data_IF_507807901716
#
_entry.id   IF_507807901716
#
_cell.length_a   1.000
_cell.length_b   1.000
_cell.length_c   1.000
_cell.angle_alpha   90.00
_cell.angle_beta   90.00
_cell.angle_gamma   90.00
#
_symmetry.space_group_name_H-M   'P 1'
#
loop_
_entity.id
_entity.type
_entity.pdbx_description
1 polymer ?
#
# COMPACT_ATOMS: atom_id res chain seq x y z
N UNK A 1 3.88 21.92 2.19
CA UNK A 1 2.80 20.46 1.98
C UNK A 1 3.29 19.29 1.27
N UNK A 2 3.33 18.12 2.03
CA UNK A 2 4.00 17.31 1.50
C UNK A 2 2.94 16.51 0.90
N UNK A 3 2.70 16.12 -0.38
CA UNK A 3 1.72 15.72 -1.12
C UNK A 3 1.33 14.21 -0.99
N UNK A 4 2.20 13.55 -0.33
CA UNK A 4 1.77 12.15 -0.06
C UNK A 4 0.58 11.50 1.19
N UNK A 5 0.39 12.15 2.16
CA UNK A 5 -0.43 11.84 3.10
C UNK A 5 -1.78 12.42 2.30
N UNK A 6 -2.30 13.38 1.81
CA UNK A 6 -3.05 14.19 1.26
C UNK A 6 -3.56 13.08 -0.16
N UNK A 7 -2.65 12.60 -0.91
CA UNK A 7 -3.06 11.35 -1.36
C UNK A 7 -3.88 10.34 -0.85
N UNK A 8 -3.53 9.99 0.58
CA UNK A 8 -3.70 8.79 0.91
C UNK A 8 -5.04 8.82 2.07
N UNK A 9 -5.01 10.10 2.30
CA UNK A 9 -6.37 10.98 2.67
C UNK A 9 -7.83 11.37 2.04
N UNK A 10 -7.12 11.59 1.06
CA UNK A 10 -8.43 11.54 -0.29
C UNK A 10 -9.42 10.67 -0.16
N UNK A 11 -8.79 9.48 0.32
CA UNK A 11 -9.67 8.29 -0.22
C UNK A 11 -11.15 8.30 1.01
N UNK A 12 -10.66 9.26 2.47
CA UNK A 12 -11.23 9.38 3.26
C UNK A 12 -12.16 7.78 3.90
N UNK A 13 -11.28 6.70 4.06
CA UNK A 13 -11.55 5.78 4.48
C UNK A 13 -11.42 5.65 5.94
N UNK A 14 -10.54 6.54 6.50
CA UNK A 14 -9.87 6.32 7.86
C UNK A 14 -9.78 7.72 8.46
N UNK A 15 -10.23 8.09 9.71
CA UNK A 15 -9.62 9.28 10.57
C UNK A 15 -8.64 10.33 10.19
N UNK A 16 -8.63 11.07 9.31
CA UNK A 16 -7.65 12.04 8.91
C UNK A 16 -6.97 13.30 9.74
N UNK A 17 -7.88 14.13 10.26
CA UNK A 17 -7.52 14.91 11.70
C UNK A 17 -8.20 14.55 12.72
N UNK A 18 -7.08 14.92 13.76
CA UNK A 18 -7.41 14.45 15.29
C UNK A 18 -7.57 12.70 15.62
N UNK A 19 -7.01 11.99 14.21
CA UNK A 19 -7.61 10.68 13.98
C UNK A 19 -5.87 10.22 13.89
N UNK A 20 -6.17 8.96 12.93
CA UNK A 20 -5.28 7.72 12.53
C UNK A 20 -4.30 8.87 11.64
N UNK A 21 -4.78 9.86 10.69
CA UNK A 21 -4.00 10.64 9.57
C UNK A 21 -2.66 11.00 10.51
N UNK A 22 -2.65 12.00 11.57
CA UNK A 22 -2.17 12.68 12.29
C UNK A 22 -1.27 11.69 12.59
N UNK A 23 -1.20 10.13 13.26
CA UNK A 23 -0.20 9.28 13.81
C UNK A 23 0.85 8.89 12.61
N UNK A 24 0.22 8.75 11.47
CA UNK A 24 0.31 8.42 10.32
C UNK A 24 1.49 9.18 9.36
N UNK A 25 0.92 10.54 9.71
CA UNK A 25 2.46 11.93 9.36
C UNK A 25 3.41 11.91 10.22
N UNK A 26 3.30 11.15 11.05
CA UNK A 26 4.38 11.20 12.29
C UNK A 26 4.60 11.89 13.60
N UNK A 27 3.29 12.05 14.05
CA UNK A 27 2.81 12.72 15.39
C UNK A 27 3.47 12.07 16.86
N UNK A 28 4.34 12.52 17.19
CA UNK A 28 4.88 11.68 18.17
C UNK A 28 4.18 11.28 19.84
N UNK A 29 4.50 10.71 20.48
CA UNK A 29 3.34 10.36 21.42
C UNK A 29 3.26 11.58 22.71
N UNK A 30 4.28 12.39 22.53
CA UNK A 30 4.09 13.37 23.40
C UNK A 30 3.09 14.55 23.24
N UNK A 31 2.34 14.12 21.62
CA UNK A 31 1.64 15.33 21.08
C UNK A 31 2.14 16.58 20.67
N UNK A 32 3.32 16.59 20.88
CA UNK A 32 3.55 18.33 20.52
C UNK A 32 4.43 17.82 19.41
N UNK A 33 4.97 17.24 18.82
CA UNK A 33 5.96 17.57 17.48
C UNK A 33 5.88 16.95 16.78
N UNK A 34 6.06 16.84 15.39
CA UNK A 34 5.85 15.73 14.29
C UNK A 34 7.26 14.94 14.35
N UNK A 35 8.21 14.70 14.96
CA UNK A 35 9.54 13.90 15.06
C UNK A 35 9.25 12.46 14.56
N UNK A 36 8.38 11.58 14.25
CA UNK A 36 8.45 10.46 14.35
C UNK A 36 8.70 10.49 12.48
N UNK A 37 8.97 8.98 12.31
CA UNK A 37 9.13 8.41 10.94
C UNK A 37 7.82 8.26 10.05
N UNK A 38 6.91 9.05 9.16
CA UNK A 38 6.13 8.81 8.39
C UNK A 38 5.88 7.93 8.53
N UNK A 39 4.58 6.67 8.50
CA UNK A 39 3.91 5.65 7.99
C UNK A 39 3.81 5.57 6.80
N UNK A 40 2.87 6.76 6.25
CA UNK A 40 2.78 6.73 4.94
C UNK A 40 4.14 6.79 3.93
N UNK A 41 5.50 7.19 4.28
CA UNK A 41 6.51 7.27 3.30
C UNK A 41 7.00 5.69 3.22
N UNK A 42 7.29 5.15 4.73
CA UNK A 42 6.99 3.41 4.50
C UNK A 42 6.09 2.83 3.91
N UNK A 43 4.99 2.91 3.71
CA UNK A 43 3.71 2.42 3.10
C UNK A 43 4.09 2.25 1.40
N UNK A 44 4.48 3.54 1.04
CA UNK A 44 4.53 3.52 -0.27
C UNK A 44 5.86 2.87 -0.89
N UNK A 45 6.94 2.66 -0.12
CA UNK A 45 8.27 2.50 -0.32
C UNK A 45 7.92 0.79 -0.22
N UNK A 46 7.41 0.38 0.46
CA UNK A 46 6.86 -1.19 0.92
C UNK A 46 5.76 -1.13 -0.30
N UNK A 47 4.53 -0.57 -0.88
CA UNK A 47 4.05 -0.56 -2.28
C UNK A 47 4.75 -0.65 -3.03
N UNK A 48 5.73 0.24 -3.64
CA UNK A 48 6.68 0.68 -4.66
C UNK A 48 7.25 -0.81 -5.27
N UNK A 49 7.85 -1.19 -3.86
CA UNK A 49 9.01 -2.33 -3.68
C UNK A 49 8.56 -3.96 -4.38
N UNK A 50 6.81 -4.49 -3.25
CA UNK A 50 6.33 -5.05 -3.65
C UNK A 50 5.74 -5.42 -4.89
N UNK A 51 5.24 -4.52 -5.53
CA UNK A 51 4.23 -4.39 -7.04
C UNK A 51 5.33 -4.61 -7.86
N UNK A 52 6.69 -4.33 -7.55
CA UNK A 52 7.41 -4.04 -8.31
C UNK A 52 8.39 -5.61 -8.56
N UNK A 53 8.52 -6.24 -7.63
CA UNK A 53 9.08 -7.83 -7.06
C UNK A 53 7.72 -8.79 -8.02
N UNK A 54 6.78 -8.44 -7.58
CA UNK A 54 5.71 -9.42 -8.13
C UNK A 54 5.69 -9.12 -9.60
N UNK A 55 5.20 -7.85 -10.04
CA UNK A 55 4.91 -7.71 -11.53
C UNK A 55 6.37 -8.46 -12.47
N UNK A 56 7.44 -8.01 -12.00
CA UNK A 56 8.40 -8.34 -12.71
C UNK A 56 8.96 -10.07 -12.41
N UNK A 57 8.36 -10.64 -11.33
CA UNK A 57 8.18 -11.58 -11.64
C UNK A 57 7.21 -12.76 -12.12
N UNK A 58 6.22 -12.12 -12.89
CA UNK A 58 5.10 -12.01 -13.72
C UNK A 58 6.01 -12.08 -14.66
N UNK A 59 6.40 -10.78 -15.73
CA UNK A 59 6.56 -10.53 -16.61
C UNK A 59 7.96 -11.38 -17.41
N UNK A 60 9.07 -11.43 -16.31
CA UNK A 60 10.47 -11.52 -16.74
C UNK A 60 10.74 -13.10 -15.94
N UNK A 61 10.14 -13.17 -14.59
CA UNK A 61 10.67 -14.35 -14.36
C UNK A 61 9.76 -15.84 -13.93
N UNK A 62 9.71 -16.42 -13.12
CA UNK A 62 9.29 -18.00 -13.16
C UNK A 62 7.74 -18.05 -13.56
N UNK A 63 6.91 -17.22 -13.57
CA UNK A 63 5.79 -16.57 -13.69
C UNK A 63 5.70 -16.56 -15.66
N UNK A 64 6.48 -15.98 -16.63
CA UNK A 64 6.74 -15.99 -17.33
C UNK A 64 6.86 -17.53 -18.47
N UNK A 65 5.74 -17.71 -18.18
CA UNK A 65 5.60 -19.38 -19.51
C UNK A 65 4.14 -19.37 -19.21
N UNK A 66 3.90 -20.49 -19.88
CA UNK A 66 1.88 -21.09 -19.83
C UNK A 66 2.40 -22.00 -18.76
N UNK A 67 1.23 -22.41 -17.96
CA UNK A 67 -0.06 -21.67 -17.80
C UNK A 67 -0.10 -19.93 -17.34
N UNK A 68 1.14 -19.49 -17.07
CA UNK A 68 0.65 -18.61 -16.27
C UNK A 68 0.73 -17.09 -17.11
N UNK A 69 0.15 -17.24 -18.49
CA UNK A 69 0.32 -16.49 -19.19
C UNK A 69 -1.28 -15.84 -19.51
N UNK A 70 -2.16 -16.10 -18.64
CA UNK A 70 -3.27 -15.95 -18.48
C UNK A 70 -3.84 -14.45 -17.84
N UNK A 71 -4.77 -13.47 -17.97
CA UNK A 71 -5.17 -12.84 -17.05
C UNK A 71 -5.64 -13.10 -15.77
N UNK A 72 -6.48 -14.28 -15.55
CA UNK A 72 -6.65 -13.94 -13.97
C UNK A 72 -5.59 -15.06 -13.22
N UNK A 73 -3.93 -15.12 -13.82
CA UNK A 73 -2.91 -15.43 -13.22
C UNK A 73 -2.45 -13.97 -12.70
N UNK A 74 -2.39 -12.85 -14.18
CA UNK A 74 -2.13 -11.85 -13.82
C UNK A 74 -3.09 -10.92 -12.62
N UNK A 75 -3.99 -11.19 -12.84
CA UNK A 75 -5.24 -10.21 -11.48
C UNK A 75 -4.81 -11.02 -10.12
N UNK A 76 -4.75 -12.61 -10.17
CA UNK A 76 -4.03 -12.87 -9.14
C UNK A 76 -3.01 -12.45 -8.56
N UNK A 77 -2.18 -12.52 -9.04
CA UNK A 77 -0.91 -11.76 -8.58
C UNK A 77 -0.56 -10.47 -8.33
N UNK A 78 -1.82 -9.32 -8.80
CA UNK A 78 -2.20 -8.27 -8.38
C UNK A 78 -3.10 -8.06 -7.16
N UNK A 79 -3.89 -8.80 -6.83
CA UNK A 79 -4.52 -8.93 -5.65
C UNK A 79 -3.57 -9.32 -4.49
N UNK A 80 -2.85 -10.41 -4.83
CA UNK A 80 -1.92 -10.89 -3.83
C UNK A 80 -0.90 -9.96 -3.55
N UNK A 81 0.18 -8.87 -4.07
CA UNK A 81 0.29 -7.84 -4.01
C UNK A 81 -0.49 -6.73 -3.04
N UNK A 82 -1.62 -6.52 -3.60
CA UNK A 82 -2.74 -6.03 -3.06
C UNK A 82 -2.92 -6.38 -1.50
N UNK A 83 -2.98 -7.60 -1.02
CA UNK A 83 -3.32 -8.14 -0.37
C UNK A 83 -2.11 -8.05 1.11
N UNK A 84 -0.70 -8.49 0.70
CA UNK A 84 0.29 -8.24 1.20
C UNK A 84 0.63 -6.10 2.09
N UNK A 85 0.16 -5.59 0.68
CA UNK A 85 0.15 -4.09 1.36
C UNK A 85 -0.70 -3.80 1.75
N UNK A 86 -1.81 -4.51 1.86
CA UNK A 86 -3.11 -4.39 3.20
C UNK A 86 -2.02 -4.49 4.40
N UNK A 87 -1.78 -5.61 4.45
CA UNK A 87 -1.06 -6.46 5.91
C UNK A 87 -0.24 -5.79 6.18
N UNK A 88 0.63 -4.78 5.31
CA UNK A 88 1.85 -4.02 5.95
C UNK A 88 1.47 -3.10 7.00
N UNK A 89 -0.05 -1.98 5.86
CA UNK A 89 -0.18 -1.10 6.10
C UNK A 89 -1.09 -1.09 7.66
N UNK A 90 -1.93 -2.75 7.38
CA UNK A 90 -3.13 -2.70 8.78
C UNK A 90 -2.27 -3.04 9.84
N UNK A 91 -0.95 -3.91 10.09
CA UNK A 91 0.02 -5.01 10.79
C UNK A 91 0.27 -3.40 11.41
N UNK A 92 1.18 -2.61 10.70
CA UNK A 92 1.79 -1.34 11.14
C UNK A 92 0.72 -0.64 11.92
N UNK A 93 -0.40 0.08 12.01
CA UNK A 93 -1.28 0.93 12.79
C UNK A 93 -1.88 0.02 13.95
N UNK A 94 -2.18 -0.69 13.53
CA UNK A 94 -2.44 -1.75 14.45
C UNK A 94 -1.67 -1.53 15.87
N UNK A 95 -0.79 -2.56 15.82
CA UNK A 95 0.43 -2.54 16.27
C UNK A 95 0.80 -1.51 17.09
N UNK A 96 0.43 -0.38 16.40
CA UNK A 96 0.72 0.99 17.18
C UNK A 96 -0.57 1.05 18.01
N UNK A 97 -1.61 0.75 17.59
CA UNK A 97 -2.77 0.75 18.72
C UNK A 97 -2.99 -0.28 19.48
N UNK A 98 -2.41 -1.30 19.33
CA UNK A 98 -2.43 -2.12 20.78
C UNK A 98 -1.32 -2.21 21.76
N UNK A 99 -0.35 -1.18 21.83
CA UNK A 99 0.82 -0.95 22.36
C UNK A 99 0.92 0.35 22.91
N UNK A 100 0.05 1.15 22.42
CA UNK A 100 -0.43 2.64 22.70
C UNK A 100 0.81 3.82 22.65
N UNK A 101 1.22 3.01 21.78
CA UNK A 101 2.35 3.77 20.56
C UNK A 101 1.88 5.19 19.86
N UNK A 102 0.89 5.86 20.08
CA UNK A 102 0.41 6.98 19.72
C UNK A 102 -0.28 8.20 20.68
N UNK A 103 -0.34 9.00 20.51
CA UNK A 103 -0.64 10.04 21.34
C UNK A 103 -1.67 10.01 21.80
N UNK A 104 -1.91 9.77 23.21
CA UNK A 104 -3.41 10.08 23.80
C UNK A 104 -4.28 10.54 23.20
N UNK A 105 -4.23 11.61 22.68
CA UNK A 105 -5.09 12.63 22.30
C UNK A 105 -5.97 12.43 20.45
N UNK A 106 -5.36 11.66 19.85
CA UNK A 106 -5.72 10.93 18.97
C UNK A 106 -6.61 9.78 19.23
N UNK A 107 -7.96 10.15 18.78
CA UNK A 107 -8.64 8.80 18.92
C UNK A 107 -9.23 8.66 17.36
N UNK A 108 -8.50 7.52 17.33
CA UNK A 108 -8.50 6.00 16.53
C UNK A 108 -8.95 4.53 16.48
N UNK A 109 -9.16 3.89 16.21
CA UNK A 109 -9.59 2.71 16.26
C UNK A 109 -9.33 1.94 15.65
N UNK A 110 -9.94 -0.24 15.82
CA UNK A 110 -9.28 -0.67 14.20
C UNK A 110 -9.61 -0.90 13.39
N UNK A 111 -10.98 0.24 13.25
CA UNK A 111 -11.60 0.21 12.00
C UNK A 111 -10.75 1.56 10.96
N UNK A 112 -10.52 2.13 11.43
CA UNK A 112 -9.31 2.74 11.02
C UNK A 112 -7.91 2.28 10.27
N UNK A 113 -7.44 1.21 11.35
CA UNK A 113 -6.44 0.40 10.84
C UNK A 113 -6.77 -0.35 9.43
N UNK A 114 -8.03 -0.69 9.57
CA UNK A 114 -8.56 -1.59 8.18
C UNK A 114 -9.08 -0.90 7.20
N UNK A 115 -8.87 0.77 6.97
CA UNK A 115 -9.11 1.91 6.24
C UNK A 115 -8.39 2.03 5.44
N UNK A 116 -7.17 2.42 6.53
CA UNK A 116 -5.78 2.75 6.19
C UNK A 116 -5.48 1.71 5.34
N UNK A 117 -5.44 0.18 5.70
CA UNK A 117 -5.19 -1.03 5.05
C UNK A 117 -5.42 -1.06 3.74
N UNK A 118 -6.82 -0.76 3.73
CA UNK A 118 -7.59 -0.84 2.15
C UNK A 118 -7.20 0.15 1.48
N UNK A 119 -7.07 1.35 1.88
CA UNK A 119 -7.03 2.43 1.00
C UNK A 119 -5.49 2.07 0.43
N UNK A 120 -4.48 1.43 1.46
CA UNK A 120 -3.08 0.83 0.83
C UNK A 120 -2.95 0.15 -0.62
N UNK A 121 -3.60 -1.17 -0.33
CA UNK A 121 -4.44 -2.36 -0.88
C UNK A 121 -5.18 -1.50 -2.37
N UNK A 122 -6.01 -0.04 -2.24
CA UNK A 122 -5.99 0.45 -3.63
C UNK A 122 -5.19 1.35 -4.17
N UNK A 123 -4.19 1.77 -3.61
CA UNK A 123 -3.53 2.65 -4.17
C UNK A 123 -2.48 1.42 -5.20
N UNK A 124 -2.02 0.13 -4.19
CA UNK A 124 -1.28 -1.00 -5.06
C UNK A 124 -1.59 -1.50 -5.93
N UNK A 125 -3.11 -1.40 -6.69
CA UNK A 125 -3.78 -2.03 -7.33
C UNK A 125 -3.21 -1.40 -8.11
N UNK A 126 -3.81 0.26 -8.22
CA UNK A 126 -3.64 1.26 -8.93
C UNK A 126 -2.61 1.24 -9.78
N UNK A 127 -1.18 1.09 -8.72
CA UNK A 127 0.20 1.12 -8.73
C UNK A 127 0.54 -0.01 -10.08
N UNK A 128 0.03 -0.92 -9.54
CA UNK A 128 0.17 -2.79 -10.41
C UNK A 128 0.06 -2.44 -12.00
N UNK A 129 -1.17 -1.79 -12.19
CA UNK A 129 -1.91 -1.35 -13.61
C UNK A 129 -1.04 -0.62 -14.18
N UNK A 130 -0.70 0.23 -13.64
CA UNK A 130 0.50 1.19 -14.21
C UNK A 130 1.48 0.66 -14.67
N UNK A 131 2.01 -0.31 -13.38
CA UNK A 131 3.62 -0.56 -13.69
C UNK A 131 3.50 -1.42 -15.08
N UNK A 132 2.24 -2.33 -15.01
CA UNK A 132 2.26 -3.68 -15.88
C UNK A 132 1.97 -2.98 -17.63
N UNK A 133 1.78 -1.52 -17.16
CA UNK A 133 1.74 -0.85 -19.02
C UNK A 133 3.36 -0.43 -18.97
N UNK A 134 4.00 -0.39 -18.11
CA UNK A 134 5.35 -0.24 -18.58
C UNK A 134 5.86 -0.76 -18.71
N UNK A 135 5.57 -2.19 -18.31
CA UNK A 135 6.95 -3.23 -18.17
C UNK A 135 6.27 -4.22 -19.17
N UNK A 136 5.17 -4.00 -19.58
CA UNK A 136 4.95 -5.38 -20.94
C UNK A 136 5.13 -5.27 -22.09
N UNK A 137 5.89 -3.92 -22.35
CA UNK A 137 6.74 -3.74 -23.51
C UNK A 137 7.61 -4.82 -24.35
N UNK A 138 8.61 -5.43 -23.16
CA UNK A 138 9.71 -5.93 -23.59
C UNK A 138 9.74 -7.36 -23.09
N UNK A 139 8.01 -7.44 -22.91
CA UNK A 139 8.11 -9.24 -22.46
C UNK A 139 7.09 -10.08 -23.63
N UNK A 140 7.74 -11.19 -23.87
CA UNK A 140 7.60 -12.02 -25.40
C UNK A 140 6.26 -12.60 -24.78
N UNK A 141 5.87 -13.29 -23.87
CA UNK A 141 4.92 -14.16 -23.48
C UNK A 141 3.45 -13.15 -23.09
N UNK A 142 3.81 -12.28 -22.50
CA UNK A 142 2.73 -11.36 -21.39
C UNK A 142 2.87 -10.42 -22.37
N UNK A 143 2.89 -9.57 -23.70
CA UNK A 143 2.76 -8.80 -23.91
C UNK A 143 1.48 -8.04 -23.94
N UNK A 144 0.23 -9.21 -24.05
CA UNK A 144 -1.14 -8.98 -24.23
C UNK A 144 -1.97 -8.97 -23.27
N UNK A 145 -1.32 -8.68 -21.95
CA UNK A 145 -1.91 -8.54 -20.68
C UNK A 145 -1.25 -7.26 -19.92
N UNK A 146 -2.20 -6.18 -19.61
CA UNK A 146 -3.96 -6.76 -19.40
C UNK A 146 -4.79 -6.58 -20.47
N UNK A 147 -4.00 -6.13 -21.99
CA UNK A 147 -4.92 -5.62 -23.25
C UNK A 147 -4.72 -6.66 -24.45
#
# INVERSE_FOLDING_TARGET
>A
MNILPAIFEAVGLYSSSGGLGEHLRGLDIDCQTMSRQSAYNFVILALIFVNVVILFNYYYGLLNRSPFNQVGWWLGNILVGAFIIFLIAYVGSHRDLVNHRYCEQLSFHDGDCIGFGITAAIYSVVWSVLLSLLIKWKSIYNKKIPF
#
